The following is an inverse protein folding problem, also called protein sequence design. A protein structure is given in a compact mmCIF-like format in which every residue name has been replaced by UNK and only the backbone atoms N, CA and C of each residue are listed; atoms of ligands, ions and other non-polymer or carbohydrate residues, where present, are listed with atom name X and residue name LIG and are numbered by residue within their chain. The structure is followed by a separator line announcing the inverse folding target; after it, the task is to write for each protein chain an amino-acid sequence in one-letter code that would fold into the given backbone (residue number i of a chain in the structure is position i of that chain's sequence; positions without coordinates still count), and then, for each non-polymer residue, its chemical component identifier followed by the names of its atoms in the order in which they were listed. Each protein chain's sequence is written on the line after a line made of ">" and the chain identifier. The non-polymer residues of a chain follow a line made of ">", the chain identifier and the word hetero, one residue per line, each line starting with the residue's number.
data_IF_319230737479
#
_entry.id   IF_319230737479
#
_cell.length_a   1.000
_cell.length_b   1.000
_cell.length_c   1.000
_cell.angle_alpha   90.00
_cell.angle_beta   90.00
_cell.angle_gamma   90.00
#
_symmetry.space_group_name_H-M   'P 1'
#
loop_
_entity.id
_entity.type
_entity.pdbx_description
1 polymer ?
#
# COMPACT_ATOMS: atom_id res chain seq x y z
N UNK A 1 18.03 -3.53 23.16
CA UNK A 1 16.79 -2.96 22.04
C UNK A 1 16.23 -1.90 22.36
N UNK A 2 16.44 -0.63 21.81
CA UNK A 2 15.54 -0.05 22.06
C UNK A 2 14.71 0.00 21.40
N UNK A 3 13.54 -0.07 22.05
CA UNK A 3 12.44 -0.04 21.49
C UNK A 3 11.51 1.36 20.71
N UNK A 4 11.04 0.84 19.57
CA UNK A 4 10.73 2.09 19.02
C UNK A 4 9.20 2.52 20.14
N UNK A 5 9.63 3.90 20.83
CA UNK A 5 8.45 4.35 21.34
C UNK A 5 7.65 5.23 19.84
N UNK A 6 6.30 4.70 19.68
CA UNK A 6 5.84 5.19 18.68
C UNK A 6 4.64 5.99 19.80
N UNK A 7 4.49 7.29 19.75
CA UNK A 7 3.46 8.28 20.60
C UNK A 7 2.63 8.93 19.54
N UNK A 8 1.70 8.84 20.19
CA UNK A 8 0.36 9.42 19.07
C UNK A 8 0.60 11.21 19.84
N UNK A 9 0.78 12.31 18.67
CA UNK A 9 0.15 13.64 18.96
C UNK A 9 -1.59 13.57 19.56
N UNK A 10 -1.74 14.14 19.90
CA UNK A 10 -3.19 14.20 21.09
C UNK A 10 -3.70 15.89 20.68
N UNK A 11 -2.45 16.53 21.33
CA UNK A 11 -3.13 18.01 21.04
C UNK A 11 -1.71 18.68 20.70
N UNK A 12 -1.91 20.01 19.82
CA UNK A 12 -0.80 21.22 20.22
C UNK A 12 -1.06 22.09 21.08
N UNK A 13 -0.37 22.83 22.34
CA UNK A 13 -0.98 24.36 22.63
C UNK A 13 -0.46 25.37 21.95
N UNK A 14 -1.26 26.09 22.59
CA UNK A 14 -0.59 27.71 22.02
C UNK A 14 0.88 28.00 22.51
N UNK A 15 1.86 27.21 23.38
CA UNK A 15 2.91 27.85 23.77
C UNK A 15 3.88 26.78 23.88
N UNK A 16 4.18 26.50 22.32
CA UNK A 16 4.65 25.22 21.70
C UNK A 16 5.32 24.04 22.78
N UNK A 17 4.00 23.67 22.91
CA UNK A 17 4.25 22.29 23.79
C UNK A 17 2.77 21.58 23.30
N UNK A 18 3.12 20.01 23.18
CA UNK A 18 2.35 18.86 22.59
C UNK A 18 2.29 18.37 23.66
N UNK A 19 1.07 17.80 23.87
CA UNK A 19 0.21 16.51 24.47
C UNK A 19 0.39 15.20 24.01
N UNK A 20 1.72 14.37 23.93
CA UNK A 20 1.56 12.80 23.70
C UNK A 20 0.92 12.22 24.41
N UNK A 21 0.12 10.96 23.69
CA UNK A 21 -0.32 9.83 24.35
C UNK A 21 0.90 8.62 24.44
N UNK A 22 1.27 7.93 25.21
CA UNK A 22 2.34 6.35 25.27
C UNK A 22 0.62 5.36 24.84
N UNK A 23 1.80 4.11 24.47
CA UNK A 23 1.17 3.19 24.13
C UNK A 23 0.55 2.80 25.46
N UNK A 24 0.84 2.61 26.68
CA UNK A 24 0.30 2.46 27.89
C UNK A 24 -0.99 3.27 28.22
N UNK A 25 -1.28 4.50 27.34
CA UNK A 25 -2.56 5.50 27.71
C UNK A 25 -2.03 6.44 28.26
N UNK A 26 -0.79 6.71 28.76
CA UNK A 26 -0.29 7.78 29.44
C UNK A 26 -0.16 9.01 28.60
N UNK A 27 -0.79 10.05 29.27
CA UNK A 27 -0.57 11.62 29.03
C UNK A 27 0.56 12.36 29.43
N UNK A 28 1.39 12.52 28.19
CA UNK A 28 2.75 13.93 28.82
C UNK A 28 2.57 14.79 27.56
N UNK A 29 3.41 15.99 28.74
CA UNK A 29 3.05 17.03 28.19
C UNK A 29 4.49 17.81 27.88
N UNK A 30 4.75 17.60 26.79
CA UNK A 30 6.59 17.93 26.19
C UNK A 30 6.39 19.34 25.25
N UNK A 31 7.27 19.70 26.06
CA UNK A 31 7.77 20.99 24.92
C UNK A 31 8.45 20.75 23.72
N UNK A 32 8.60 21.26 22.37
CA UNK A 32 9.29 21.01 21.46
C UNK A 32 10.19 22.07 21.78
N UNK A 33 11.29 20.64 20.84
CA UNK A 33 12.88 20.59 20.77
C UNK A 33 13.58 21.31 19.63
N UNK A 34 12.87 21.59 18.58
CA UNK A 34 13.21 22.01 17.14
C UNK A 34 13.26 23.33 17.61
N UNK A 35 14.11 24.09 17.02
CA UNK A 35 13.84 25.34 16.77
C UNK A 35 13.36 25.74 15.56
N UNK A 36 12.34 25.81 15.23
CA UNK A 36 11.22 25.73 13.63
C UNK A 36 11.41 27.45 13.74
N UNK A 37 12.17 28.16 14.55
CA UNK A 37 12.42 29.80 13.41
C UNK A 37 13.50 29.64 12.89
N UNK A 38 14.81 28.57 13.02
CA UNK A 38 16.23 28.68 12.21
C UNK A 38 15.47 27.48 10.64
N UNK A 39 14.27 26.52 11.02
CA UNK A 39 13.75 25.87 9.83
C UNK A 39 13.17 26.33 9.19
N UNK A 40 12.03 27.09 9.48
CA UNK A 40 11.37 28.22 8.57
C UNK A 40 12.03 29.41 7.64
N UNK A 41 13.63 29.48 8.43
CA UNK A 41 14.28 30.32 7.66
C UNK A 41 15.29 29.94 6.85
N UNK A 42 15.42 28.42 6.38
CA UNK A 42 16.33 27.93 5.95
C UNK A 42 15.78 28.35 4.53
N UNK A 43 16.69 28.49 3.75
CA UNK A 43 16.76 28.25 1.98
C UNK A 43 16.66 27.42 1.39
N UNK A 44 16.17 27.52 0.27
CA UNK A 44 15.92 26.33 -0.94
C UNK A 44 17.37 25.85 -1.02
N UNK A 45 18.26 26.46 -1.42
CA UNK A 45 19.80 26.22 -1.63
C UNK A 45 20.46 25.80 -0.66
N UNK A 46 19.92 26.11 0.59
CA UNK A 46 20.71 25.54 1.71
C UNK A 46 20.16 24.13 1.90
N UNK A 47 18.62 24.17 1.93
CA UNK A 47 18.05 22.69 1.91
C UNK A 47 19.04 21.56 1.02
N UNK A 48 18.97 22.07 -0.37
CA UNK A 48 19.82 21.63 -1.27
C UNK A 48 20.90 20.92 -1.07
N UNK A 49 22.15 21.72 -0.60
CA UNK A 49 23.47 21.44 -0.29
C UNK A 49 23.49 20.85 1.14
N UNK A 50 22.37 21.04 1.64
CA UNK A 50 22.56 19.68 2.89
C UNK A 50 21.92 18.52 2.54
N UNK A 51 20.69 18.00 1.59
CA UNK A 51 20.74 17.00 1.34
C UNK A 51 21.57 16.14 0.72
N UNK A 52 22.65 17.11 -0.74
CA UNK A 52 23.72 17.09 -1.48
C UNK A 52 25.19 16.13 -0.55
N UNK A 53 25.09 16.71 0.75
CA UNK A 53 26.16 16.51 1.46
C UNK A 53 25.95 15.22 2.52
N UNK A 54 24.75 14.74 2.59
CA UNK A 54 24.64 13.82 3.45
C UNK A 54 24.71 12.41 2.41
N UNK A 55 25.81 11.54 2.66
CA UNK A 55 25.97 9.83 2.13
C UNK A 55 24.61 9.24 2.40
N UNK A 56 23.65 9.20 3.08
CA UNK A 56 22.78 8.69 2.63
C UNK A 56 21.63 8.72 1.95
N UNK A 57 21.71 9.79 1.80
CA UNK A 57 20.99 10.65 0.70
C UNK A 57 21.68 10.37 -1.07
N UNK A 58 22.79 10.09 -0.97
CA UNK A 58 23.37 9.57 -2.59
C UNK A 58 22.91 8.65 -3.23
N UNK A 59 22.29 9.26 -4.74
CA UNK A 59 21.81 8.27 -5.68
C UNK A 59 20.34 8.56 -4.86
N UNK A 60 19.46 9.11 -3.89
CA UNK A 60 18.21 9.15 -4.10
C UNK A 60 17.78 10.30 -4.40
N UNK A 61 18.48 11.59 -4.51
CA UNK A 61 17.71 12.62 -5.29
C UNK A 61 17.92 13.15 -6.53
N UNK A 62 18.87 11.64 -7.35
CA UNK A 62 18.18 11.59 -8.76
C UNK A 62 17.00 10.61 -9.28
N UNK A 63 16.20 9.94 -8.34
CA UNK A 63 15.11 9.33 -8.72
C UNK A 63 14.09 10.17 -9.44
N UNK A 64 14.00 9.62 -10.61
CA UNK A 64 13.13 10.08 -11.31
C UNK A 64 11.42 9.33 -10.85
N UNK A 65 10.74 9.87 -10.14
CA UNK A 65 9.01 9.50 -9.55
C UNK A 65 8.66 9.21 -10.15
N UNK A 66 8.85 10.04 -11.64
CA UNK A 66 7.57 9.94 -12.33
C UNK A 66 7.65 8.72 -12.80
N UNK A 67 8.66 7.70 -13.10
CA UNK A 67 8.80 6.91 -14.05
C UNK A 67 9.25 5.08 -12.32
N UNK A 68 8.51 5.78 -11.68
CA UNK A 68 8.62 4.89 -10.78
C UNK A 68 6.55 4.31 -10.95
N UNK A 69 6.85 2.42 -11.07
CA UNK A 69 5.27 2.17 -11.43
C UNK A 69 5.10 1.28 -10.22
N UNK A 70 4.23 2.33 -9.86
CA UNK A 70 2.97 2.02 -8.32
C UNK A 70 2.50 0.36 -8.63
N UNK A 71 3.05 -0.46 -8.67
CA UNK A 71 2.64 -2.06 -8.83
C UNK A 71 1.20 -2.07 -7.45
N UNK A 72 -0.17 -2.01 -7.37
CA UNK A 72 -1.16 -1.77 -6.16
C UNK A 72 -1.11 -3.49 -7.10
N UNK A 73 -1.60 -4.51 -5.49
CA UNK A 73 -1.82 -5.35 -5.83
C UNK A 73 -3.22 -5.78 -5.75
N UNK A 74 -3.65 -6.63 -7.02
CA UNK A 74 -4.65 -6.52 -7.58
C UNK A 74 -5.72 -7.22 -6.36
N UNK A 75 -7.06 -6.70 -5.94
CA UNK A 75 -8.02 -7.22 -5.20
C UNK A 75 -8.02 -8.60 -5.51
N UNK A 76 -7.95 -9.66 -4.39
CA UNK A 76 -8.68 -10.82 -4.73
C UNK A 76 -10.10 -11.05 -4.54
N UNK A 77 -10.78 -11.77 -5.21
CA UNK A 77 -12.32 -11.99 -4.85
C UNK A 77 -12.14 -13.37 -4.21
N UNK A 78 -12.65 -13.31 -2.78
CA UNK A 78 -12.61 -14.89 -2.04
C UNK A 78 -13.71 -15.46 -2.72
N UNK A 79 -13.73 -16.84 -3.11
CA UNK A 79 -14.50 -17.31 -3.93
C UNK A 79 -14.29 -19.00 -3.13
N UNK A 80 -15.28 -19.61 -3.14
CA UNK A 80 -15.13 -20.97 -2.64
C UNK A 80 -15.39 -22.20 -4.43
N UNK A 81 -14.14 -22.63 -4.02
CA UNK A 81 -14.20 -23.46 -5.55
C UNK A 81 -14.09 -24.84 -5.23
N UNK A 82 -14.60 -25.84 -5.51
CA UNK A 82 -13.96 -27.69 -5.61
C UNK A 82 -13.06 -27.63 -6.85
N UNK A 83 -11.83 -28.49 -6.09
CA UNK A 83 -10.83 -29.31 -6.90
C UNK A 83 -11.10 -30.48 -6.36
N UNK A 84 -9.95 -31.05 -7.41
CA UNK A 84 -9.64 -32.42 -7.15
C UNK A 84 -8.67 -32.89 -6.48
N UNK A 85 -8.88 -34.00 -5.58
CA UNK A 85 -7.62 -34.18 -4.50
C UNK A 85 -6.19 -34.28 -4.88
N UNK A 86 -6.25 -34.73 -6.29
CA UNK A 86 -4.63 -35.24 -6.57
C UNK A 86 -4.13 -33.26 -6.91
N UNK A 87 -5.61 -32.64 -7.30
CA UNK A 87 -4.50 -31.46 -7.71
C UNK A 87 -4.27 -30.74 -6.48
N UNK A 88 -5.26 -30.34 -5.33
CA UNK A 88 -4.89 -29.80 -4.39
C UNK A 88 -3.63 -30.61 -3.63
N UNK A 89 -2.85 -31.85 -3.85
CA UNK A 89 -2.04 -32.08 -2.91
C UNK A 89 -0.86 -31.97 -4.16
N UNK A 90 -1.26 -32.07 -4.93
CA UNK A 90 0.19 -31.68 -5.90
C UNK A 90 0.60 -29.73 -5.61
N UNK A 91 -0.38 -28.92 -5.21
CA UNK A 91 -0.52 -27.54 -4.98
C UNK A 91 0.46 -27.29 -3.94
N UNK A 92 -0.57 -28.55 -2.27
CA UNK A 92 0.42 -28.44 -1.00
C UNK A 92 1.58 -29.05 -1.13
N UNK A 93 2.15 -29.65 -1.63
CA UNK A 93 3.69 -30.12 -1.99
C UNK A 93 4.58 -29.49 -1.05
N UNK A 94 4.64 -28.13 -2.09
CA UNK A 94 5.63 -27.31 -1.42
C UNK A 94 5.14 -26.48 -0.20
N UNK A 95 4.34 -27.07 0.19
CA UNK A 95 3.77 -26.19 2.01
C UNK A 95 3.04 -24.65 1.79
N UNK A 96 3.28 -24.11 2.70
CA UNK A 96 2.11 -22.23 2.57
C UNK A 96 2.09 -21.94 0.79
N UNK A 97 1.29 -21.01 0.62
CA UNK A 97 1.42 -20.29 -0.33
C UNK A 97 0.67 -20.99 -1.45
N UNK A 98 -0.15 -22.06 -1.27
CA UNK A 98 -0.86 -23.10 -2.31
C UNK A 98 -1.35 -22.48 -3.48
N UNK A 99 -2.59 -21.37 -2.38
CA UNK A 99 -3.55 -20.88 -3.01
C UNK A 99 -2.84 -19.26 -4.26
N UNK A 100 -1.87 -19.19 -3.96
CA UNK A 100 -0.55 -18.09 -4.38
C UNK A 100 -0.27 -18.96 -5.98
N UNK A 101 -0.14 -20.44 -5.62
CA UNK A 101 0.35 -21.05 -7.18
C UNK A 101 -0.64 -21.38 -7.70
N UNK A 102 -1.95 -21.53 -7.08
CA UNK A 102 -2.99 -21.80 -7.70
C UNK A 102 -3.68 -20.77 -8.72
N UNK A 103 -3.68 -19.56 -8.15
CA UNK A 103 -3.84 -18.47 -8.82
C UNK A 103 -2.92 -17.88 -9.86
N UNK A 104 -1.58 -18.05 -9.68
CA UNK A 104 -0.52 -17.78 -10.68
C UNK A 104 -0.79 -18.94 -12.19
N UNK A 105 -1.14 -20.25 -12.09
CA UNK A 105 -1.60 -21.27 -13.16
C UNK A 105 -2.72 -20.74 -13.67
N UNK A 106 -4.06 -20.22 -13.21
CA UNK A 106 -5.20 -19.92 -13.60
C UNK A 106 -4.99 -18.22 -14.22
N UNK A 107 -4.15 -17.41 -14.05
CA UNK A 107 -3.48 -16.08 -14.35
C UNK A 107 -2.48 -16.52 -15.83
N UNK A 108 -1.66 -17.49 -15.65
CA UNK A 108 -1.14 -17.89 -16.90
C UNK A 108 -1.81 -18.77 -18.25
N UNK A 109 -3.35 -19.08 -17.84
CA UNK A 109 -3.79 -20.21 -18.73
C UNK A 109 -4.32 -18.71 -19.43
N UNK A 110 -5.02 -17.87 -18.49
CA UNK A 110 -5.62 -16.86 -19.10
C UNK A 110 -5.20 -16.06 -19.93
N UNK A 111 -4.22 -15.32 -19.97
CA UNK A 111 -3.12 -14.88 -20.61
C UNK A 111 -3.18 -15.42 -21.59
N UNK A 112 -2.89 -16.47 -21.85
CA UNK A 112 -2.29 -17.50 -22.91
C UNK A 112 -3.16 -17.83 -24.09
N UNK A 113 -5.09 -17.88 -23.54
CA UNK A 113 -6.07 -18.09 -24.23
C UNK A 113 -6.62 -16.37 -24.61
N UNK A 114 -6.27 -15.67 -23.61
CA UNK A 114 -6.76 -14.13 -23.95
C UNK A 114 -5.66 -13.50 -25.68
N UNK A 115 -4.38 -14.20 -25.68
CA UNK A 115 -3.51 -14.21 -26.99
C UNK A 115 -4.43 -14.74 -28.26
N UNK A 116 -4.65 -15.86 -28.06
CA UNK A 116 -4.95 -16.77 -29.15
C UNK A 116 -6.72 -16.72 -29.45
N UNK A 117 -7.39 -15.71 -29.29
CA UNK A 117 -8.99 -16.11 -29.75
C UNK A 117 -9.35 -14.61 -29.58
N UNK A 118 -10.47 -14.71 -31.19
CA UNK A 118 -10.88 -13.11 -31.55
C UNK A 118 -11.68 -13.11 -30.37
N UNK A 119 -11.98 -11.64 -29.87
CA UNK A 119 -13.48 -11.74 -28.55
C UNK A 119 -14.62 -11.62 -29.08
N UNK A 120 -15.65 -12.61 -28.86
CA UNK A 120 -16.45 -12.38 -29.00
C UNK A 120 -17.42 -11.35 -28.37
N UNK A 121 -18.21 -10.42 -29.14
CA UNK A 121 -19.02 -9.30 -28.24
C UNK A 121 -19.92 -9.38 -27.39
N UNK A 122 -20.22 -9.06 -26.03
CA UNK A 122 -20.81 -9.58 -24.94
C UNK A 122 -22.31 -9.30 -25.59
N UNK A 123 -23.33 -10.26 -25.23
CA UNK A 123 -24.80 -9.94 -25.59
C UNK A 123 -25.31 -8.90 -24.32
N UNK A 124 -26.43 -7.75 -25.10
CA UNK A 124 -26.72 -7.12 -24.39
C UNK A 124 -28.15 -7.31 -23.06
N UNK A 125 -27.23 -6.81 -21.70
CA UNK A 125 -28.44 -7.20 -21.08
C UNK A 125 -29.88 -6.67 -20.92
N UNK A 126 -30.77 -7.40 -21.17
CA UNK A 126 -32.15 -7.05 -20.87
C UNK A 126 -32.71 -5.89 -19.96
N UNK A 127 -32.95 -4.97 -19.84
CA UNK A 127 -33.53 -4.55 -18.68
C UNK A 127 -34.72 -5.33 -18.31
N UNK A 128 -35.15 -5.41 -17.48
CA UNK A 128 -36.53 -5.85 -16.67
C UNK A 128 -37.40 -4.83 -16.08
N UNK A 129 -38.22 -4.20 -17.04
CA UNK A 129 -39.03 -2.95 -16.18
C UNK A 129 -40.04 -3.71 -15.17
N UNK A 130 -39.76 -2.85 -14.35
CA UNK A 130 -40.06 -3.33 -13.03
C UNK A 130 -42.34 -2.41 -13.16
N UNK A 131 -42.95 -3.42 -13.65
CA UNK A 131 -45.06 -3.33 -13.72
C UNK A 131 -44.95 -2.88 -12.39
N UNK A 132 -45.14 -1.23 -12.26
CA UNK A 132 -46.03 -0.88 -11.06
C UNK A 132 -47.39 -1.41 -11.78
N UNK A 133 -48.71 -2.25 -10.41
CA UNK A 133 -50.12 -2.38 -10.80
C UNK A 133 -50.49 -1.63 -9.17
N UNK A 134 -51.49 -1.10 -9.61
CA UNK A 134 -52.67 -1.08 -9.37
C UNK A 134 -52.43 0.44 -8.13
#
# INVERSE_FOLDING_TARGET
>A
MEREHIVTLVATLDDDTYIIEHPDGSLERRKSQTDWARIDALTEEEIEAAARSDPEWDGLLDLDWSKVEITRPARKQPISIRLDEDVLDFFKRDGAGYQKRINAVLRSYVTAAAKGTPSRPKPASKSKRLGVKA
#
